data_IF_516253298949
#
_entry.id   IF_516253298949
#
_cell.length_a   1.000
_cell.length_b   1.000
_cell.length_c   1.000
_cell.angle_alpha   90.00
_cell.angle_beta   90.00
_cell.angle_gamma   90.00
#
_symmetry.space_group_name_H-M   'P 1'
#
loop_
_entity.id
_entity.type
_entity.pdbx_description
1 polymer ?
#
# COMPACT_ATOMS: atom_id res chain seq x y z
N UNK A 1 15.74 -5.77 -19.17
CA UNK A 1 14.58 -6.33 -19.90
C UNK A 1 13.20 -6.01 -19.91
N UNK A 2 12.76 -4.99 -20.82
CA UNK A 2 11.28 -4.65 -20.66
C UNK A 2 10.07 -5.69 -21.35
N UNK A 3 9.32 -6.49 -21.01
CA UNK A 3 8.38 -7.09 -21.48
C UNK A 3 7.19 -6.45 -21.78
N UNK A 4 7.38 -6.46 -23.45
CA UNK A 4 6.17 -5.67 -24.05
C UNK A 4 5.09 -4.79 -23.12
N UNK A 5 5.51 -3.83 -23.19
CA UNK A 5 4.32 -2.46 -22.37
C UNK A 5 4.10 -2.97 -20.77
N UNK A 6 4.89 -3.87 -20.01
CA UNK A 6 4.49 -3.67 -18.68
C UNK A 6 5.98 -2.98 -18.12
N UNK A 7 5.60 -2.61 -16.97
CA UNK A 7 6.57 -2.43 -16.06
C UNK A 7 7.48 -3.50 -15.56
N UNK A 8 8.59 -3.60 -15.60
CA UNK A 8 9.32 -4.74 -14.73
C UNK A 8 9.22 -4.86 -13.02
N UNK A 9 8.72 -6.20 -13.10
CA UNK A 9 7.67 -6.59 -12.23
C UNK A 9 9.56 -7.59 -11.44
N UNK A 10 9.71 -7.11 -10.21
CA UNK A 10 10.28 -8.22 -9.10
C UNK A 10 9.38 -8.68 -8.08
N UNK A 11 9.52 -10.19 -7.97
CA UNK A 11 8.65 -10.61 -6.71
C UNK A 11 9.64 -11.26 -5.69
N UNK A 12 9.41 -11.02 -4.91
CA UNK A 12 9.90 -11.25 -3.36
C UNK A 12 9.25 -12.47 -2.81
N UNK A 13 10.38 -13.44 -2.67
CA UNK A 13 9.27 -14.83 -2.25
C UNK A 13 10.32 -15.04 -1.12
N UNK A 14 9.62 -15.37 0.30
CA UNK A 14 9.91 -15.86 1.26
C UNK A 14 9.09 -17.26 1.48
N UNK A 15 10.36 -18.07 2.39
CA UNK A 15 9.66 -19.93 2.24
C UNK A 15 10.61 -20.32 3.83
N UNK A 16 9.30 -20.39 4.32
CA UNK A 16 9.54 -21.00 5.84
C UNK A 16 9.58 -22.32 5.80
N UNK A 17 10.55 -22.99 6.27
CA UNK A 17 10.79 -24.11 5.68
C UNK A 17 11.19 -25.23 7.79
N UNK A 18 10.46 -26.17 7.57
CA UNK A 18 10.77 -26.92 9.12
C UNK A 18 12.38 -27.57 8.85
N UNK A 19 12.46 -27.94 7.66
CA UNK A 19 14.20 -27.95 7.47
C UNK A 19 14.86 -28.00 5.99
N UNK A 20 16.22 -28.12 6.18
CA UNK A 20 16.92 -28.05 4.89
C UNK A 20 16.59 -28.52 3.32
N UNK A 21 15.91 -29.92 3.92
CA UNK A 21 15.39 -30.92 2.69
C UNK A 21 14.20 -30.23 1.89
N UNK A 22 13.55 -29.57 2.86
CA UNK A 22 12.07 -28.82 2.55
C UNK A 22 12.46 -27.34 2.07
N UNK A 23 13.39 -26.67 2.36
CA UNK A 23 13.98 -25.63 1.66
C UNK A 23 14.18 -25.74 0.33
N UNK A 24 15.50 -26.70 0.12
CA UNK A 24 16.16 -26.81 -1.04
C UNK A 24 15.14 -27.22 -2.02
N UNK A 25 14.08 -27.73 -1.67
CA UNK A 25 13.10 -28.51 -2.51
C UNK A 25 12.10 -27.41 -2.97
N UNK A 26 11.68 -26.65 -2.03
CA UNK A 26 11.05 -25.40 -2.18
C UNK A 26 11.79 -24.41 -2.86
N UNK A 27 13.15 -24.02 -2.46
CA UNK A 27 13.99 -23.25 -3.18
C UNK A 27 14.02 -23.73 -5.21
N UNK A 28 14.15 -25.08 -5.01
CA UNK A 28 14.69 -25.66 -6.28
C UNK A 28 13.05 -25.69 -7.38
N UNK A 29 12.36 -25.48 -6.58
CA UNK A 29 10.61 -25.85 -7.40
C UNK A 29 10.53 -24.04 -7.79
N UNK A 30 10.91 -23.27 -7.07
CA UNK A 30 10.58 -21.47 -7.01
C UNK A 30 11.63 -21.07 -8.69
N UNK A 31 12.77 -21.91 -8.66
CA UNK A 31 13.83 -21.38 -9.44
C UNK A 31 13.30 -21.93 -10.88
N UNK A 32 12.60 -23.51 -10.87
CA UNK A 32 11.94 -23.38 -12.27
C UNK A 32 10.45 -23.18 -12.42
N UNK A 33 9.97 -22.67 -11.73
CA UNK A 33 8.96 -21.94 -12.24
C UNK A 33 9.40 -20.31 -12.86
N UNK A 34 10.58 -19.79 -12.15
CA UNK A 34 11.18 -18.25 -12.29
C UNK A 34 11.76 -18.78 -14.17
N UNK A 35 12.47 -20.41 -14.42
CA UNK A 35 12.96 -20.05 -15.47
C UNK A 35 11.62 -20.29 -16.40
N UNK A 36 10.78 -21.15 -16.34
CA UNK A 36 9.49 -21.46 -17.02
C UNK A 36 9.16 -19.78 -17.57
N UNK A 37 9.14 -18.79 -16.42
CA UNK A 37 8.52 -17.53 -16.80
C UNK A 37 9.32 -16.94 -17.49
N UNK A 38 10.86 -16.88 -17.63
CA UNK A 38 11.46 -16.45 -18.12
C UNK A 38 12.50 -15.19 -16.93
N UNK A 39 12.11 -15.38 -16.15
CA UNK A 39 12.18 -14.77 -14.83
C UNK A 39 14.22 -14.51 -14.84
N UNK A 40 14.81 -13.66 -13.86
CA UNK A 40 16.06 -13.65 -14.04
C UNK A 40 16.03 -13.51 -11.74
N UNK A 41 16.83 -14.31 -12.02
CA UNK A 41 16.87 -14.29 -9.95
C UNK A 41 17.88 -13.73 -10.37
N UNK A 42 17.34 -12.64 -8.80
CA UNK A 42 18.06 -11.47 -8.58
C UNK A 42 18.73 -11.67 -6.98
N UNK A 43 19.47 -10.94 -6.21
CA UNK A 43 20.15 -10.65 -5.05
C UNK A 43 18.96 -10.21 -4.29
N UNK A 44 18.70 -11.07 -3.08
CA UNK A 44 17.55 -10.99 -1.78
C UNK A 44 17.96 -10.35 -0.74
N UNK A 45 19.26 -9.57 -0.78
CA UNK A 45 19.49 -8.58 0.43
C UNK A 45 18.71 -7.73 0.90
N UNK A 46 17.12 -6.75 0.04
CA UNK A 46 16.60 -5.94 0.35
C UNK A 46 15.99 -7.07 1.23
N UNK A 47 15.14 -8.00 1.35
CA UNK A 47 14.09 -8.96 2.02
C UNK A 47 14.81 -9.50 3.31
N UNK A 48 15.99 -9.86 3.03
CA UNK A 48 17.11 -10.08 3.98
C UNK A 48 16.87 -8.73 5.33
N UNK A 49 17.32 -7.79 4.88
CA UNK A 49 17.39 -6.57 5.55
C UNK A 49 16.16 -6.31 6.31
N UNK A 50 15.20 -6.24 5.44
CA UNK A 50 14.17 -5.78 5.99
C UNK A 50 13.36 -7.05 7.20
N UNK A 51 13.78 -8.30 6.71
CA UNK A 51 13.35 -9.46 8.21
C UNK A 51 14.38 -9.62 9.14
N UNK A 52 15.50 -8.67 9.11
CA UNK A 52 16.15 -8.76 9.94
C UNK A 52 15.75 -7.53 10.98
N UNK A 53 15.37 -6.35 10.62
CA UNK A 53 14.94 -5.26 11.58
C UNK A 53 13.57 -4.95 10.82
N UNK A 54 12.43 -5.81 11.51
CA UNK A 54 10.93 -5.47 11.00
C UNK A 54 9.92 -4.66 11.64
N UNK A 55 11.08 -3.95 12.75
CA UNK A 55 10.19 -2.86 13.46
C UNK A 55 10.77 -1.35 12.98
N UNK A 56 10.85 -0.84 11.85
CA UNK A 56 12.09 0.37 11.34
C UNK A 56 10.54 0.88 10.74
N UNK A 57 10.00 0.75 10.94
CA UNK A 57 8.58 1.35 10.34
C UNK A 57 8.63 3.24 10.10
N UNK A 58 9.02 3.41 11.58
CA UNK A 58 8.91 5.35 11.40
C UNK A 58 9.92 5.46 10.17
N UNK A 59 10.85 5.01 10.07
CA UNK A 59 11.88 5.63 9.04
C UNK A 59 11.38 5.13 7.47
N UNK A 60 10.72 4.25 7.75
CA UNK A 60 10.12 3.63 5.99
C UNK A 60 9.37 4.64 5.53
N UNK A 61 8.39 5.90 6.10
CA UNK A 61 7.91 6.21 6.03
C UNK A 61 8.27 7.65 5.30
N UNK A 62 9.40 7.78 4.98
CA UNK A 62 10.12 8.81 4.29
C UNK A 62 11.05 8.21 3.31
N UNK A 63 10.87 8.96 1.57
CA UNK A 63 11.72 8.23 0.68
C UNK A 63 13.30 8.54 1.06
N UNK A 64 14.37 8.10 0.51
CA UNK A 64 15.61 8.51 0.62
C UNK A 64 16.20 10.12 0.33
N UNK A 65 15.33 11.03 0.14
CA UNK A 65 15.65 12.30 -0.14
C UNK A 65 14.27 13.13 1.32
N UNK A 66 13.95 12.34 1.78
CA UNK A 66 12.80 12.90 2.72
C UNK A 66 11.16 12.71 1.97
N UNK A 67 11.17 12.37 0.66
CA UNK A 67 9.83 12.47 0.37
C UNK A 67 9.08 12.13 0.96
N UNK A 68 7.90 12.46 1.41
CA UNK A 68 6.54 11.65 1.42
C UNK A 68 6.02 10.54 1.01
N UNK A 69 5.55 9.68 1.75
CA UNK A 69 5.13 8.62 0.97
C UNK A 69 3.34 7.99 2.01
N UNK A 70 2.76 7.64 0.86
CA UNK A 70 1.42 7.17 1.84
C UNK A 70 1.10 5.98 0.76
N UNK A 71 0.92 4.63 1.18
CA UNK A 71 0.32 3.35 0.62
C UNK A 71 -1.03 3.87 0.53
N UNK A 72 -2.08 3.23 -0.26
CA UNK A 72 -3.67 2.88 -0.88
C UNK A 72 -3.66 1.59 -0.77
N UNK A 73 -3.92 0.55 -0.43
CA UNK A 73 -4.78 -0.65 -0.56
C UNK A 73 -5.70 -1.04 -1.01
N UNK A 74 -5.95 -2.54 -1.55
CA UNK A 74 -7.07 -3.06 -1.59
C UNK A 74 -7.11 -4.71 -1.25
N UNK A 75 -8.07 -5.12 -0.96
CA UNK A 75 -7.80 -6.48 -0.66
C UNK A 75 -8.54 -7.26 -1.64
N UNK A 76 -8.60 -7.69 -2.64
CA UNK A 76 -9.79 -8.52 -3.91
C UNK A 76 -9.31 -9.98 -4.40
N UNK A 77 -10.39 -10.65 -4.97
CA UNK A 77 -10.02 -11.51 -5.25
C UNK A 77 -9.38 -11.69 -6.23
N UNK A 78 -8.30 -13.09 -6.42
CA UNK A 78 -7.49 -13.41 -7.37
C UNK A 78 -7.44 -13.07 -9.07
N UNK A 79 -9.31 -13.40 -9.16
CA UNK A 79 -10.04 -13.24 -10.65
C UNK A 79 -10.03 -12.04 -11.20
N UNK A 80 -10.50 -10.83 -9.95
CA UNK A 80 -10.10 -9.48 -10.23
C UNK A 80 -8.97 -8.58 -10.07
N UNK A 81 -8.02 -9.29 -10.03
CA UNK A 81 -6.82 -8.93 -9.88
C UNK A 81 -5.97 -8.58 -11.33
N UNK A 82 -6.04 -9.04 -12.40
CA UNK A 82 -5.66 -8.82 -13.63
C UNK A 82 -6.11 -7.36 -14.06
N UNK A 83 -7.69 -7.26 -13.88
CA UNK A 83 -8.65 -6.08 -14.44
C UNK A 83 -8.33 -4.63 -13.80
N UNK A 84 -7.69 -4.82 -12.41
CA UNK A 84 -7.37 -4.13 -11.29
C UNK A 84 -5.94 -3.37 -11.94
N UNK A 85 -5.19 -4.09 -11.84
CA UNK A 85 -3.48 -3.66 -12.37
C UNK A 85 -3.91 -2.99 -13.57
N UNK A 86 -4.69 -3.49 -14.82
CA UNK A 86 -4.97 -2.21 -15.63
C UNK A 86 -5.77 -1.38 -15.87
N UNK A 87 -6.96 -1.14 -15.01
CA UNK A 87 -7.51 0.28 -14.52
C UNK A 87 -6.73 1.23 -13.60
N UNK A 88 -5.52 0.40 -12.53
CA UNK A 88 -4.60 1.26 -12.19
C UNK A 88 -3.71 2.21 -13.12
N UNK A 89 -2.97 1.27 -14.17
CA UNK A 89 -2.14 1.70 -15.24
C UNK A 89 -2.99 3.02 -15.90
N UNK A 90 -4.57 2.36 -16.41
CA UNK A 90 -5.01 3.80 -16.92
C UNK A 90 -5.59 4.87 -16.57
N UNK A 91 -5.32 4.88 -15.27
CA UNK A 91 -5.89 5.67 -14.50
C UNK A 91 -4.27 6.37 -13.83
N UNK A 92 -3.60 6.11 -14.15
CA UNK A 92 -2.15 6.96 -13.75
C UNK A 92 -1.79 7.33 -14.98
N UNK A 93 -1.79 6.74 -16.06
CA UNK A 93 -1.89 7.43 -17.61
C UNK A 93 -2.47 8.58 -17.93
N UNK A 94 -3.84 9.04 -17.49
CA UNK A 94 -4.69 9.97 -17.40
C UNK A 94 -4.47 10.90 -16.78
N UNK A 95 -3.64 10.80 -15.79
CA UNK A 95 -3.11 11.56 -14.44
C UNK A 95 -1.81 11.95 -15.06
N UNK A 96 -1.26 11.89 -16.12
CA UNK A 96 0.62 11.79 -16.41
C UNK A 96 0.93 13.33 -16.45
N UNK A 97 0.13 14.17 -17.11
CA UNK A 97 0.53 16.09 -17.18
C UNK A 97 0.51 16.04 -15.89
N UNK A 98 -0.39 15.99 -14.28
CA UNK A 98 -0.40 15.91 -13.23
C UNK A 98 0.19 15.67 -12.63
N UNK A 99 0.43 14.42 -12.63
CA UNK A 99 1.89 13.79 -11.78
C UNK A 99 3.24 14.41 -12.02
N UNK A 100 3.43 14.66 -13.40
CA UNK A 100 4.56 15.13 -13.65
C UNK A 100 4.32 16.61 -13.47
N UNK A 101 4.02 17.70 -13.53
CA UNK A 101 3.71 18.96 -12.69
C UNK A 101 3.70 19.10 -11.42
N UNK A 102 3.10 18.00 -10.78
CA UNK A 102 3.35 18.21 -8.99
C UNK A 102 4.68 17.32 -8.74
N UNK A 103 5.03 16.86 -9.34
CA UNK A 103 6.41 15.92 -9.19
C UNK A 103 6.22 14.90 -8.32
N UNK A 104 4.72 13.93 -8.61
CA UNK A 104 4.37 13.02 -7.58
C UNK A 104 4.78 11.44 -8.43
N UNK A 105 5.25 10.64 -7.79
CA UNK A 105 5.88 9.34 -8.15
C UNK A 105 4.48 8.49 -7.54
N UNK A 106 5.09 7.19 -8.61
CA UNK A 106 3.82 6.35 -7.76
C UNK A 106 4.75 4.68 -8.54
N UNK A 107 4.19 3.68 -7.33
CA UNK A 107 4.51 2.45 -7.63
C UNK A 107 3.46 1.31 -6.97
N UNK A 108 2.87 0.23 -7.22
CA UNK A 108 2.46 -0.79 -6.93
C UNK A 108 2.71 -1.48 -6.31
N UNK A 109 2.62 -2.53 -5.20
CA UNK A 109 3.27 -3.96 -4.94
C UNK A 109 2.26 -4.72 -4.33
N UNK A 110 2.16 -5.97 -4.77
CA UNK A 110 1.08 -6.88 -4.86
C UNK A 110 1.30 -8.12 -3.62
N UNK A 111 0.67 -8.49 -2.61
CA UNK A 111 1.11 -9.05 -1.63
C UNK A 111 -0.24 -10.58 -1.45
N UNK A 112 0.49 -11.70 -1.65
CA UNK A 112 -0.50 -13.11 -1.63
C UNK A 112 -1.15 -13.11 -0.04
N UNK A 113 -2.26 -13.23 0.16
CA UNK A 113 -2.81 -13.24 1.47
C UNK A 113 -3.93 -14.07 0.82
N UNK A 114 -3.50 -15.51 2.04
CA UNK A 114 -3.84 -16.83 2.14
C UNK A 114 -4.12 -17.61 0.20
N UNK A 115 -4.91 -18.22 0.08
CA UNK A 115 -4.71 -18.74 -1.14
C UNK A 115 -5.85 -18.24 -1.92
N UNK A 116 -6.40 -16.85 -1.72
CA UNK A 116 -7.72 -16.86 -2.24
C UNK A 116 -7.62 -15.19 -2.88
N UNK A 117 -6.79 -14.30 -2.26
CA UNK A 117 -6.87 -12.64 -2.02
C UNK A 117 -5.71 -12.37 -2.48
N UNK A 118 -5.43 -10.91 -2.98
CA UNK A 118 -4.14 -10.63 -3.42
C UNK A 118 -4.31 -9.08 -2.61
N UNK A 119 -3.64 -8.42 -1.62
CA UNK A 119 -2.99 -7.27 -1.19
C UNK A 119 -3.24 -6.64 -2.40
N UNK A 120 -3.43 -5.52 -3.34
CA UNK A 120 -2.73 -5.04 -3.68
C UNK A 120 -2.37 -3.06 -3.55
N UNK A 121 -0.99 -2.94 -3.44
CA UNK A 121 -1.01 -1.63 -2.63
C UNK A 121 -0.43 -0.54 -3.93
N UNK A 122 -0.65 0.74 -3.71
CA UNK A 122 -0.84 1.78 -4.75
C UNK A 122 0.12 2.41 -3.31
N UNK A 123 1.59 3.13 -3.79
CA UNK A 123 2.23 3.83 -3.09
C UNK A 123 2.18 5.12 -3.79
N UNK A 124 2.21 6.45 -3.49
CA UNK A 124 2.38 7.76 -3.80
C UNK A 124 3.44 8.90 -2.95
N UNK A 125 4.40 9.16 -3.96
CA UNK A 125 5.17 9.93 -3.23
C UNK A 125 5.70 10.92 -3.88
N UNK A 126 5.54 12.04 -2.86
CA UNK A 126 5.81 13.25 -3.10
C UNK A 126 6.74 14.13 -2.11
N UNK A 127 7.41 15.57 -2.62
CA UNK A 127 8.28 16.06 -1.96
C UNK A 127 7.06 17.37 -1.37
N UNK A 128 6.87 17.23 0.41
CA UNK A 128 6.37 17.84 0.92
C UNK A 128 7.17 18.30 2.74
N UNK A 129 6.48 19.44 3.23
CA UNK A 129 6.68 19.35 4.40
C UNK A 129 6.72 18.11 5.45
N UNK A 130 7.61 18.01 6.36
CA UNK A 130 7.35 16.84 7.43
C UNK A 130 6.23 17.49 8.32
N UNK A 131 5.44 16.91 9.22
CA UNK A 131 4.19 17.48 10.24
C UNK A 131 4.82 17.30 11.28
N UNK A 132 4.83 18.27 11.95
CA UNK A 132 5.36 18.38 13.48
C UNK A 132 4.87 17.06 14.18
N UNK A 133 3.74 16.91 14.27
CA UNK A 133 3.33 15.24 14.80
C UNK A 133 4.16 14.26 14.45
N UNK A 134 5.13 14.34 12.79
CA UNK A 134 6.03 13.73 12.82
C UNK A 134 7.25 13.69 12.92
N UNK A 135 7.55 14.66 13.12
CA UNK A 135 9.01 15.09 13.66
C UNK A 135 8.66 14.46 14.77
N UNK A 136 8.02 14.42 16.12
CA UNK A 136 7.76 13.75 17.40
C UNK A 136 7.89 12.51 17.29
N UNK A 137 7.67 11.63 16.18
CA UNK A 137 8.39 9.95 16.38
C UNK A 137 9.37 9.68 15.52
N UNK A 138 10.03 10.78 15.28
CA UNK A 138 11.46 10.49 14.35
C UNK A 138 12.44 10.69 14.54
N UNK A 139 13.70 9.72 15.31
CA UNK A 139 14.94 10.37 15.84
C UNK A 139 15.39 11.53 14.96
N UNK A 140 16.19 12.59 16.02
CA UNK A 140 16.59 13.76 15.45
C UNK A 140 17.96 13.48 14.27
N UNK A 141 18.63 12.26 14.51
CA UNK A 141 19.90 12.28 13.79
C UNK A 141 19.19 11.65 12.37
N UNK A 142 18.01 11.32 12.35
CA UNK A 142 17.30 10.82 10.87
C UNK A 142 16.35 12.08 10.21
N UNK A 143 15.97 12.84 11.35
CA UNK A 143 15.26 14.07 10.57
C UNK A 143 16.64 15.18 10.50
N UNK A 144 17.83 14.96 10.55
CA UNK A 144 19.02 15.75 9.95
C UNK A 144 19.54 15.21 8.61
N UNK A 145 19.52 13.45 8.64
CA UNK A 145 19.84 13.19 7.64
C UNK A 145 19.02 13.26 6.36
N UNK A 146 18.04 13.92 6.00
CA UNK A 146 16.91 13.91 5.25
C UNK A 146 16.44 15.13 4.92
N UNK A 147 16.47 15.30 3.91
CA UNK A 147 16.19 16.77 2.55
C UNK A 147 14.97 16.95 3.29
N UNK A 148 14.97 18.20 3.88
CA UNK A 148 13.97 19.34 4.60
C UNK A 148 13.09 19.77 2.68
N UNK A 149 11.38 19.01 2.85
CA UNK A 149 10.82 20.54 2.16
C UNK A 149 9.79 21.03 2.34
N UNK A 150 9.86 22.37 1.47
CA UNK A 150 9.03 22.99 2.08
C UNK A 150 7.57 22.42 2.17
N UNK A 151 6.78 23.22 2.79
CA UNK A 151 5.37 22.66 2.43
C UNK A 151 4.66 23.28 1.00
N UNK A 152 3.97 22.00 0.28
CA UNK A 152 3.34 22.44 -1.06
C UNK A 152 1.79 22.22 -0.62
N UNK A 153 1.04 22.80 -0.48
CA UNK A 153 -0.55 23.07 -0.05
C UNK A 153 -1.35 22.49 -1.78
N UNK A 154 -0.63 22.75 -3.14
CA UNK A 154 -1.16 22.06 -4.38
C UNK A 154 -0.80 20.69 -4.17
N UNK A 155 0.40 20.27 -3.91
CA UNK A 155 0.46 18.43 -4.22
C UNK A 155 -0.04 18.37 -3.07
N UNK A 156 0.12 18.64 -1.66
CA UNK A 156 -0.67 18.41 -0.43
C UNK A 156 -2.45 17.79 -1.22
N UNK A 157 -2.85 18.57 -1.49
CA UNK A 157 -4.58 18.69 -2.03
C UNK A 157 -4.17 17.66 -3.50
N UNK A 158 -3.63 17.81 -4.09
CA UNK A 158 -3.60 17.05 -5.51
C UNK A 158 -3.19 15.12 -5.24
N UNK A 159 -2.60 14.50 -4.03
CA UNK A 159 -2.41 14.00 -3.70
C UNK A 159 -3.41 13.46 -3.09
N UNK A 160 -4.42 14.08 -1.90
CA UNK A 160 -5.65 14.05 -1.47
C UNK A 160 -6.62 13.32 -2.52
N UNK A 161 -6.43 14.31 -3.67
CA UNK A 161 -8.11 13.87 -4.48
C UNK A 161 -7.29 12.67 -4.95
N UNK A 162 -5.92 12.09 -5.29
CA UNK A 162 -5.61 10.81 -6.06
C UNK A 162 -6.07 9.73 -4.95
N UNK A 163 -5.64 10.06 -3.93
CA UNK A 163 -6.20 9.25 -2.90
C UNK A 163 -7.24 9.13 -2.80
N UNK A 164 -8.27 10.16 -2.75
CA UNK A 164 -9.50 9.18 -2.71
C UNK A 164 -10.38 8.92 -4.08
N UNK A 165 -9.53 9.36 -4.97
CA UNK A 165 -9.91 8.45 -7.00
C UNK A 165 -9.48 7.34 -6.53
N UNK A 166 -8.40 6.51 -5.92
CA UNK A 166 -8.00 5.47 -6.26
C UNK A 166 -8.46 4.33 -4.54
N UNK A 167 -9.72 4.81 -3.85
CA UNK A 167 -10.20 4.56 -3.20
C UNK A 167 -11.77 4.13 -3.90
N UNK A 168 -12.07 5.02 -4.88
CA UNK A 168 -13.13 4.90 -5.34
C UNK A 168 -12.95 3.85 -6.70
N UNK A 169 -11.50 3.56 -7.21
CA UNK A 169 -11.64 2.68 -7.99
C UNK A 169 -11.12 1.21 -7.43
N UNK A 170 -10.45 1.14 -5.97
CA UNK A 170 -10.51 0.27 -5.35
C UNK A 170 -12.22 -0.79 -4.74
N UNK A 171 -12.76 -0.11 -4.61
CA UNK A 171 -14.29 0.13 -4.45
C UNK A 171 -14.88 -0.52 -5.62
N UNK A 172 -14.27 -0.23 -6.61
CA UNK A 172 -15.23 -0.54 -7.88
C UNK A 172 -15.05 -2.35 -8.31
N UNK A 173 -13.67 -2.39 -7.49
CA UNK A 173 -13.58 -4.24 -7.56
C UNK A 173 -13.61 -4.96 -6.57
N UNK A 174 -14.65 -4.66 -5.58
CA UNK A 174 -15.62 -4.97 -4.28
C UNK A 174 -14.04 -5.43 -3.22
N UNK A 175 -13.27 -4.67 -3.54
CA UNK A 175 -11.78 -4.70 -2.49
C UNK A 175 -12.41 -4.50 -0.58
N UNK A 176 -12.00 -4.91 -0.01
CA UNK A 176 -12.06 -4.39 1.37
C UNK A 176 -10.52 -4.35 1.57
N UNK A 177 -10.62 -3.48 2.93
CA UNK A 177 -9.40 -2.57 3.06
C UNK A 177 -8.97 -3.55 4.85
N UNK A 178 -7.50 -3.26 4.67
CA UNK A 178 -6.66 -4.19 6.21
C UNK A 178 -6.94 -3.29 7.38
N UNK A 179 -6.07 -1.93 7.21
CA UNK A 179 -6.13 -0.74 7.83
C UNK A 179 -7.69 0.39 8.53
N UNK A 180 -8.42 0.20 9.24
CA UNK A 180 -9.34 0.75 9.52
C UNK A 180 -9.20 2.05 10.35
N UNK A 181 -9.85 3.03 10.22
CA UNK A 181 -9.74 4.30 10.15
C UNK A 181 -10.57 5.11 9.62
N UNK A 182 -10.53 6.62 9.40
CA UNK A 182 -11.19 7.48 8.43
C UNK A 182 -11.35 7.51 7.17
N UNK A 183 -10.02 7.14 6.08
CA UNK A 183 -9.94 6.93 4.95
C UNK A 183 -10.23 6.13 3.79
N UNK A 184 -10.61 4.77 4.65
CA UNK A 184 -11.27 3.71 3.77
C UNK A 184 -12.93 3.82 4.26
N UNK A 185 -13.56 3.42 3.31
CA UNK A 185 -15.12 3.70 4.09
C UNK A 185 -15.64 1.94 3.98
N UNK A 186 -15.31 1.82 5.61
CA UNK A 186 -15.63 0.97 5.46
C UNK A 186 -17.18 0.18 5.78
N UNK A 187 -17.84 0.82 6.55
CA UNK A 187 -19.53 0.68 6.43
C UNK A 187 -19.67 0.06 4.94
N UNK A 188 -19.48 0.78 4.11
CA UNK A 188 -20.22 0.43 2.78
C UNK A 188 -19.26 -0.59 1.57
N UNK A 189 -18.68 -1.37 2.54
CA UNK A 189 -18.29 -2.60 1.55
C UNK A 189 -18.44 -3.69 2.60
N UNK A 190 -19.19 -3.39 3.37
CA UNK A 190 -19.69 -4.64 4.42
C UNK A 190 -21.33 -4.66 3.83
N UNK A 191 -21.58 -6.14 4.08
CA UNK A 191 -23.09 -7.09 4.28
C UNK A 191 -23.76 -5.89 4.72
N UNK A 192 -24.97 -5.92 4.04
CA UNK A 192 -25.86 -4.68 4.96
C UNK A 192 -26.69 -4.93 6.40
N UNK A 193 -26.36 -6.49 6.89
CA UNK A 193 -26.70 -6.60 7.96
C UNK A 193 -25.43 -6.58 9.19
N UNK A 194 -24.36 -6.96 8.44
CA UNK A 194 -23.03 -6.60 9.17
C UNK A 194 -23.18 -4.96 9.71
N UNK A 195 -23.17 -4.31 8.46
CA UNK A 195 -23.68 -2.54 9.16
C UNK A 195 -24.25 -2.29 9.62
N UNK A 196 -25.42 -2.93 9.75
CA UNK A 196 -26.11 -2.27 10.65
C UNK A 196 -26.38 -2.71 12.15
N UNK A 197 -25.56 -4.11 12.42
CA UNK A 197 -25.00 -4.93 13.84
C UNK A 197 -23.79 -3.76 14.20
N UNK A 198 -23.12 -3.55 13.45
CA UNK A 198 -21.87 -2.41 14.08
C UNK A 198 -22.20 -0.98 14.49
N UNK A 199 -23.42 0.03 13.38
CA UNK A 199 -23.82 0.69 13.96
C UNK A 199 -25.38 0.93 15.23
N UNK A 200 -26.17 -0.04 15.37
CA UNK A 200 -26.68 -0.44 16.49
C UNK A 200 -25.71 -1.01 17.71
N UNK A 201 -24.60 -1.70 17.19
CA UNK A 201 -23.74 -1.35 18.81
C UNK A 201 -22.81 -0.31 19.24
N UNK A 202 -22.85 1.05 17.93
CA UNK A 202 -22.18 2.21 18.20
C UNK A 202 -22.55 2.94 18.93
N UNK A 203 -24.02 3.00 18.52
CA UNK A 203 -25.01 3.66 19.06
C UNK A 203 -25.68 3.43 20.82
N UNK A 204 -25.27 1.84 21.29
CA UNK A 204 -25.46 1.53 22.33
C UNK A 204 -24.39 1.40 23.17
N UNK A 205 -23.51 1.94 23.16
CA UNK A 205 -22.11 1.65 23.52
C UNK A 205 -21.53 3.07 23.69
N UNK A 206 -21.98 3.93 22.59
CA UNK A 206 -21.11 5.42 22.52
C UNK A 206 -22.20 6.22 22.13
N UNK A 207 -23.40 6.01 22.91
CA UNK A 207 -24.47 7.14 22.28
C UNK A 207 -24.25 8.96 21.86
N UNK A 208 -23.34 9.36 22.93
CA UNK A 208 -22.67 10.68 22.76
C UNK A 208 -21.68 10.89 21.60
N UNK A 209 -21.56 9.46 20.74
CA UNK A 209 -20.46 9.95 20.09
C UNK A 209 -18.96 10.56 20.11
N UNK A 210 -18.56 10.37 21.12
CA UNK A 210 -17.03 10.47 21.62
C UNK A 210 -15.92 9.52 21.67
N UNK A 211 -16.38 8.12 21.07
CA UNK A 211 -15.58 7.33 20.91
C UNK A 211 -14.96 7.08 19.47
N UNK A 212 -13.89 7.71 19.36
CA UNK A 212 -13.06 7.70 17.88
C UNK A 212 -14.04 8.12 17.07
N UNK A 213 -14.91 9.75 16.94
CA UNK A 213 -16.01 9.78 15.63
C UNK A 213 -15.29 9.75 14.41
N UNK A 214 -16.40 9.50 13.90
CA UNK A 214 -15.85 9.47 11.90
C UNK A 214 -14.99 8.11 11.71
N UNK A 215 -14.42 7.50 12.84
CA UNK A 215 -13.37 6.45 12.32
C UNK A 215 -14.36 4.92 11.82
N UNK A 216 -14.23 4.18 11.33
CA UNK A 216 -14.96 3.49 10.05
C UNK A 216 -16.50 4.02 9.52
N UNK A 217 -16.14 5.25 9.21
CA UNK A 217 -17.42 5.99 8.73
C UNK A 217 -18.79 5.85 9.90
N UNK A 218 -18.04 6.00 11.30
CA UNK A 218 -19.45 6.20 12.20
C UNK A 218 -19.06 7.36 12.76
N UNK A 219 -20.56 7.91 12.84
CA UNK A 219 -20.46 9.26 13.71
C UNK A 219 -21.00 9.16 15.16
#
# INVERSE_FOLDING_TARGET
KEIDGLRPFAAHISVDCRDKFELQSSMSLINQICGKHRGLVIDGELMKAMRENPFNAPEMLLGANGERWVPMHGLIPFSLYKGLLVEIEKFFKLQEVRLKKEKISWSHVSNLIGNSRILVEVNLYWSDSITDSFEDFLDEAFIIRHNRHPHNSDVYNGVKLLRSELINLFQKFGSTHLQIGKTYPYLTTRMGNVSELILKLKTELDPAHRINPGVLGLE
#
